data_IF_312018926319
#
_entry.id   IF_312018926319
#
_cell.length_a   1.000
_cell.length_b   1.000
_cell.length_c   1.000
_cell.angle_alpha   90.00
_cell.angle_beta   90.00
_cell.angle_gamma   90.00
#
_symmetry.space_group_name_H-M   'P 1'
#
loop_
_entity.id
_entity.type
_entity.pdbx_description
1 polymer ?
#
# COMPACT_ATOMS: atom_id res chain seq x y z
N UNK A 1 -5.51 8.53 -5.60
CA UNK A 1 -5.10 7.32 -5.00
C UNK A 1 -6.02 6.74 -3.94
N UNK A 2 -6.87 7.56 -3.70
CA UNK A 2 -7.60 6.77 -2.35
C UNK A 2 -8.87 6.02 -3.20
N UNK A 3 -9.10 6.12 -4.40
CA UNK A 3 -10.24 5.03 -5.08
C UNK A 3 -9.74 3.17 -5.19
N UNK A 4 -8.06 3.57 -5.76
CA UNK A 4 -7.20 2.22 -5.14
C UNK A 4 -7.48 1.41 -4.14
N UNK A 5 -7.06 2.53 -3.07
CA UNK A 5 -7.12 1.44 -2.08
C UNK A 5 -8.03 1.07 -1.54
N UNK A 6 -9.55 1.36 -1.85
CA UNK A 6 -10.42 1.04 -1.41
C UNK A 6 -11.21 -0.08 -2.44
N UNK A 7 -10.73 -0.09 -3.91
CA UNK A 7 -10.75 -1.42 -4.22
C UNK A 7 -10.03 -2.64 -4.13
N UNK A 8 -8.87 -1.83 -3.58
CA UNK A 8 -7.82 -3.32 -2.62
C UNK A 8 -8.55 -3.57 -1.67
N UNK A 9 -9.67 -3.27 -0.76
CA UNK A 9 -10.46 -3.70 0.33
C UNK A 9 -11.06 -4.59 -0.19
N UNK A 10 -11.94 -4.29 -1.69
CA UNK A 10 -12.93 -5.03 -1.96
C UNK A 10 -12.61 -6.12 -2.98
N UNK A 11 -11.29 -6.12 -3.49
CA UNK A 11 -11.02 -7.12 -4.20
C UNK A 11 -10.01 -7.84 -3.64
N UNK A 12 -9.56 -7.49 -2.51
CA UNK A 12 -8.81 -8.61 -1.25
C UNK A 12 -7.50 -8.77 -2.03
N UNK A 13 -6.78 -7.70 -2.62
CA UNK A 13 -5.74 -8.17 -2.90
C UNK A 13 -4.31 -7.27 -2.09
N UNK A 14 -2.67 -7.67 -2.59
CA UNK A 14 -2.20 -6.80 -1.86
C UNK A 14 -1.38 -6.08 -2.87
N UNK A 15 -1.39 -4.90 -2.25
CA UNK A 15 -0.65 -3.33 -2.38
C UNK A 15 1.03 -3.72 -2.03
N UNK A 16 1.68 -2.96 -3.47
CA UNK A 16 3.44 -2.63 -2.80
C UNK A 16 3.56 -1.12 -3.27
N UNK A 17 3.90 -0.41 -2.48
CA UNK A 17 3.72 0.93 -2.39
C UNK A 17 4.86 1.39 -2.04
N UNK A 18 5.32 3.08 -2.40
CA UNK A 18 6.55 3.83 -1.88
C UNK A 18 5.87 4.51 -1.05
N UNK A 19 5.92 4.83 0.33
CA UNK A 19 6.24 5.66 1.01
C UNK A 19 7.03 6.72 1.58
N UNK A 20 6.92 7.90 1.85
CA UNK A 20 7.50 8.63 2.74
C UNK A 20 7.32 9.04 3.71
N UNK A 21 8.06 8.32 4.83
CA UNK A 21 8.29 8.81 6.35
C UNK A 21 7.70 10.82 6.49
N UNK A 22 7.64 11.15 7.52
CA UNK A 22 7.34 12.52 8.12
C UNK A 22 9.14 12.76 8.27
N UNK A 23 10.13 12.10 8.30
CA UNK A 23 11.46 12.27 8.22
C UNK A 23 11.72 12.69 6.38
N UNK A 24 11.67 12.46 5.84
CA UNK A 24 12.12 12.04 4.30
C UNK A 24 12.39 10.62 3.67
N UNK A 25 12.43 9.79 4.88
CA UNK A 25 12.54 8.54 4.48
C UNK A 25 11.86 7.81 3.50
N UNK A 26 12.77 7.39 2.53
CA UNK A 26 11.55 6.55 1.48
C UNK A 26 11.54 5.29 1.72
N UNK A 27 10.45 4.48 1.28
CA UNK A 27 10.79 2.76 1.61
C UNK A 27 9.67 2.06 0.74
N UNK A 28 10.18 1.06 0.25
CA UNK A 28 9.36 0.64 -0.35
C UNK A 28 8.17 -0.93 0.42
N UNK A 29 6.98 -0.91 0.74
CA UNK A 29 6.12 -1.77 1.61
C UNK A 29 5.01 -2.29 0.41
N UNK A 30 5.15 -3.65 0.92
CA UNK A 30 3.85 -4.80 0.99
C UNK A 30 2.73 -4.18 1.84
N UNK A 31 1.43 -4.19 1.77
CA UNK A 31 0.73 -4.01 2.88
C UNK A 31 -0.42 -4.89 2.40
N UNK A 32 -1.63 -5.07 3.01
CA UNK A 32 -2.79 -5.40 2.86
C UNK A 32 -3.83 -4.26 3.60
N UNK A 33 -4.40 -3.79 2.50
CA UNK A 33 -5.27 -2.53 3.29
C UNK A 33 -6.39 -3.37 3.87
N UNK A 34 -6.53 -2.93 4.96
CA UNK A 34 -7.94 -3.03 5.79
C UNK A 34 -9.30 -2.45 5.85
N UNK A 35 -8.80 -0.79 6.06
CA UNK A 35 -10.32 0.32 6.37
C UNK A 35 -9.40 1.65 5.47
N UNK A 36 -10.15 2.30 4.96
CA UNK A 36 -10.09 3.18 4.63
C UNK A 36 -10.41 5.10 4.69
N UNK A 37 -10.07 5.65 5.47
CA UNK A 37 -10.80 6.55 6.29
C UNK A 37 -10.29 7.89 5.18
N UNK A 38 -10.43 8.95 5.72
CA UNK A 38 -10.26 9.98 4.51
C UNK A 38 -8.82 10.32 3.92
N UNK A 39 -7.94 10.72 5.30
CA UNK A 39 -6.81 11.33 5.27
C UNK A 39 -6.27 9.89 5.65
N UNK A 40 -6.54 8.94 6.23
CA UNK A 40 -5.26 7.92 6.28
C UNK A 40 -6.09 6.54 5.73
N UNK A 41 -5.12 5.41 6.19
CA UNK A 41 -5.46 3.96 5.89
C UNK A 41 -4.97 3.15 6.88
N UNK A 42 -5.29 1.96 7.26
CA UNK A 42 -5.18 0.89 8.36
C UNK A 42 -4.61 0.03 7.46
N UNK A 43 -3.65 -0.89 7.32
CA UNK A 43 -3.27 -1.81 6.48
C UNK A 43 -2.18 -2.46 7.49
N UNK A 44 -2.16 -3.92 7.51
CA UNK A 44 -1.54 -4.80 7.59
C UNK A 44 0.19 -4.63 6.51
N UNK A 45 1.31 -4.37 7.26
CA UNK A 45 2.51 -4.09 6.82
C UNK A 45 3.37 -4.97 6.64
N UNK A 46 3.75 -6.38 5.44
CA UNK A 46 4.43 -7.15 5.86
C UNK A 46 5.75 -7.31 6.20
N UNK A 47 6.47 -5.99 5.84
CA UNK A 47 7.52 -5.62 6.59
C UNK A 47 8.00 -5.79 7.59
N UNK A 48 6.84 -4.90 8.34
CA UNK A 48 7.10 -4.94 9.95
C UNK A 48 5.82 -6.12 10.59
N UNK A 49 5.45 -6.83 10.32
CA UNK A 49 4.80 -7.75 10.23
C UNK A 49 3.31 -7.37 11.55
N UNK A 50 3.02 -6.22 11.25
CA UNK A 50 2.19 -5.50 12.64
C UNK A 50 0.96 -4.65 11.56
N UNK A 51 -0.60 -4.74 11.84
CA UNK A 51 -1.25 -3.38 11.45
C UNK A 51 -0.50 -2.12 11.52
N UNK A 52 -0.69 -1.48 10.90
CA UNK A 52 -0.04 0.26 11.03
C UNK A 52 -0.92 1.33 9.76
N UNK A 53 -0.72 2.34 10.37
CA UNK A 53 -1.79 3.86 9.54
C UNK A 53 -1.03 4.08 9.09
N UNK A 54 -1.55 4.30 7.95
CA UNK A 54 -0.82 5.09 6.83
C UNK A 54 -1.03 6.72 6.24
N UNK A 55 -0.59 7.80 6.22
CA UNK A 55 -1.23 8.38 5.48
C UNK A 55 -1.24 8.53 4.20
N UNK A 56 -2.32 9.18 3.17
CA UNK A 56 -2.78 8.97 2.47
C UNK A 56 -1.34 10.04 1.19
N UNK A 57 -1.85 11.03 1.82
CA UNK A 57 -0.58 12.22 1.15
C UNK A 57 0.82 11.94 1.01
N UNK A 58 1.24 10.63 1.88
CA UNK A 58 2.29 10.27 2.20
C UNK A 58 3.03 9.87 1.22
N UNK A 59 1.60 8.59 -0.11
CA UNK A 59 2.51 7.59 -0.42
C UNK A 59 2.75 8.20 -2.05
N UNK A 60 4.08 7.94 -2.20
CA UNK A 60 4.46 8.29 -3.72
C UNK A 60 3.88 7.40 -4.56
N UNK A 61 3.78 6.26 -4.91
CA UNK A 61 3.67 5.25 -5.55
C UNK A 61 2.78 3.93 -5.24
N UNK A 62 1.59 3.43 -5.52
CA UNK A 62 1.02 2.26 -5.36
C UNK A 62 0.50 1.67 -6.42
N UNK A 63 0.78 0.23 -6.34
CA UNK A 63 0.72 -1.17 -7.08
C UNK A 63 -0.16 -2.13 -7.08
N UNK A 64 -1.03 -2.67 -7.71
CA UNK A 64 -1.01 -4.23 -7.09
C UNK A 64 -0.38 -4.89 -7.32
N UNK A 65 0.08 -5.91 -6.45
CA UNK A 65 1.04 -6.94 -6.50
C UNK A 65 0.31 -8.41 -7.72
N UNK A 66 0.43 -8.18 -8.68
CA UNK A 66 -0.19 -9.17 -9.88
C UNK A 66 0.65 -10.59 -10.17
N UNK A 67 0.74 -11.56 -9.87
CA UNK A 67 1.36 -12.49 -10.15
C UNK A 67 1.96 -13.23 -11.39
N UNK A 68 2.01 -11.59 -12.17
CA UNK A 68 2.23 -11.82 -13.29
C UNK A 68 3.41 -11.26 -13.54
N UNK A 69 4.64 -12.14 -13.18
CA UNK A 69 6.12 -11.78 -13.94
C UNK A 69 5.95 -11.75 -15.54
N UNK A 70 5.82 -11.04 -16.10
CA UNK A 70 6.09 -11.15 -17.84
C UNK A 70 7.29 -11.46 -17.96
N UNK A 71 7.59 -12.77 -17.80
CA UNK A 71 8.91 -13.69 -18.48
C UNK A 71 9.16 -12.32 -19.82
N UNK A 72 10.04 -11.76 -19.79
CA UNK A 72 10.34 -11.40 -21.40
C UNK A 72 10.82 -12.66 -21.70
N UNK A 73 11.00 -12.98 -22.61
CA UNK A 73 11.43 -14.35 -23.43
C UNK A 73 11.57 -13.63 -24.48
#
# INVERSE_FOLDING_TARGET
>A
MRIELIKSVERNYILDMIYMSKGGAISRRRIKVMQVGEVSFGAYCYLRKSNRTFKIDNILALVPVTSKERLVV
#
